data_IF_394234045762
#
_entry.id   IF_394234045762
#
_cell.length_a   1.000
_cell.length_b   1.000
_cell.length_c   1.000
_cell.angle_alpha   90.00
_cell.angle_beta   90.00
_cell.angle_gamma   90.00
#
_symmetry.space_group_name_H-M   'P 1'
#
loop_
_entity.id
_entity.type
_entity.pdbx_description
1 polymer ?
#
# COMPACT_ATOMS: atom_id res chain seq x y z
N UNK A 1 -22.83 -12.35 -10.63
CA UNK A 1 -21.64 -11.29 -10.51
C UNK A 1 -20.86 -11.18 -11.58
N UNK A 2 -21.30 -10.49 -12.02
CA UNK A 2 -20.24 -10.10 -12.97
C UNK A 2 -18.93 -10.20 -12.68
N UNK A 3 -18.26 -10.97 -13.61
CA UNK A 3 -16.28 -11.61 -13.27
C UNK A 3 -15.79 -9.93 -12.83
N UNK A 4 -15.21 -9.56 -12.48
CA UNK A 4 -14.52 -8.65 -11.53
C UNK A 4 -13.24 -8.54 -12.60
N UNK A 5 -12.74 -9.77 -13.10
CA UNK A 5 -11.84 -9.51 -14.14
C UNK A 5 -11.86 -9.00 -15.56
N UNK A 6 -13.52 -8.83 -15.43
CA UNK A 6 -13.96 -7.72 -16.83
C UNK A 6 -13.86 -6.37 -16.12
N UNK A 7 -13.34 -5.71 -15.50
CA UNK A 7 -13.00 -4.37 -15.60
C UNK A 7 -12.67 -3.73 -17.02
N UNK A 8 -13.61 -3.16 -17.87
CA UNK A 8 -13.15 -2.25 -18.84
C UNK A 8 -12.17 -1.48 -18.88
N UNK A 9 -11.26 -1.31 -19.83
CA UNK A 9 -10.08 -0.67 -19.59
C UNK A 9 -10.00 0.82 -18.91
N UNK A 10 -11.06 1.41 -19.30
CA UNK A 10 -11.51 2.73 -18.69
C UNK A 10 -11.54 2.58 -17.17
N UNK A 11 -12.04 1.64 -16.39
CA UNK A 11 -12.20 1.51 -15.27
C UNK A 11 -10.66 1.41 -14.65
N UNK A 12 -9.64 0.64 -15.09
CA UNK A 12 -8.42 0.35 -14.58
C UNK A 12 -7.77 1.66 -14.94
N UNK A 13 -8.16 2.78 -15.85
CA UNK A 13 -7.08 3.80 -16.29
C UNK A 13 -8.11 4.68 -14.60
N UNK A 14 -9.31 4.63 -14.94
CA UNK A 14 -9.54 5.28 -13.49
C UNK A 14 -9.01 5.05 -12.06
N UNK A 15 -9.05 3.97 -11.62
CA UNK A 15 -8.23 3.23 -10.37
C UNK A 15 -6.73 3.69 -10.33
N UNK A 16 -6.23 3.45 -11.50
CA UNK A 16 -4.93 4.24 -11.64
C UNK A 16 -4.45 5.38 -11.56
N UNK A 17 -5.42 6.18 -11.88
CA UNK A 17 -5.73 7.83 -12.25
C UNK A 17 -5.47 8.01 -10.55
N UNK A 18 -6.62 7.31 -9.79
CA UNK A 18 -6.39 7.31 -8.17
C UNK A 18 -5.35 7.12 -7.51
N UNK A 19 -4.72 6.13 -8.23
CA UNK A 19 -3.62 5.71 -7.37
C UNK A 19 -2.63 6.97 -7.46
N UNK A 20 -2.35 7.21 -8.76
CA UNK A 20 -0.90 8.12 -9.01
C UNK A 20 -1.28 9.46 -8.42
N UNK A 21 -2.46 10.09 -8.35
CA UNK A 21 -3.12 11.29 -7.15
C UNK A 21 -2.40 11.08 -5.88
N UNK A 22 -2.65 9.44 -5.22
CA UNK A 22 -2.36 9.17 -3.78
C UNK A 22 -0.99 9.22 -3.78
N UNK A 23 -0.50 8.75 -4.99
CA UNK A 23 1.47 8.54 -4.71
C UNK A 23 1.83 10.02 -4.48
N UNK A 24 0.81 10.66 -5.23
CA UNK A 24 1.81 12.38 -5.66
C UNK A 24 1.93 13.02 -4.20
N UNK A 25 0.53 12.84 -3.49
CA UNK A 25 0.39 12.99 -1.84
C UNK A 25 1.22 12.41 -1.38
N UNK A 26 1.56 11.47 -1.01
CA UNK A 26 2.72 10.75 -0.78
C UNK A 26 4.03 10.84 -0.77
N UNK A 27 4.41 11.19 -1.84
CA UNK A 27 5.45 11.59 -2.49
C UNK A 27 6.25 12.55 -1.85
N UNK A 28 5.01 14.26 -1.92
CA UNK A 28 5.28 15.01 -0.73
C UNK A 28 5.38 15.49 0.09
N UNK A 29 4.56 14.54 0.83
CA UNK A 29 5.13 13.97 2.65
C UNK A 29 5.94 13.52 3.11
N UNK A 30 6.78 12.75 1.97
CA UNK A 30 7.84 11.73 2.62
C UNK A 30 8.79 12.27 1.89
N UNK A 31 8.63 13.24 1.13
CA UNK A 31 9.84 14.30 0.60
C UNK A 31 9.97 15.37 1.42
N UNK A 32 8.91 15.82 2.66
CA UNK A 32 8.77 16.49 3.40
C UNK A 32 9.62 16.35 4.72
N UNK A 33 9.01 14.92 5.32
CA UNK A 33 9.72 13.76 6.33
C UNK A 33 11.19 13.80 5.94
N UNK A 34 11.60 13.44 5.14
CA UNK A 34 12.57 13.12 5.22
C UNK A 34 14.04 13.91 4.52
N UNK A 35 13.59 15.25 4.12
CA UNK A 35 14.19 16.09 3.82
C UNK A 35 14.67 15.81 2.39
N UNK A 36 14.73 14.65 1.63
CA UNK A 36 14.98 14.73 0.26
C UNK A 36 13.71 14.47 -0.97
N UNK A 37 14.31 14.81 -2.16
CA UNK A 37 13.11 14.53 -3.05
C UNK A 37 12.70 13.38 -3.06
N UNK A 38 11.66 12.69 -3.61
CA UNK A 38 11.22 11.86 -3.55
C UNK A 38 10.14 11.56 -4.26
N UNK A 39 10.34 11.10 -5.74
CA UNK A 39 9.04 10.78 -6.57
C UNK A 39 8.76 9.06 -6.60
N UNK A 40 7.00 8.89 -6.45
CA UNK A 40 6.67 7.75 -5.96
C UNK A 40 5.89 8.03 -7.71
N UNK A 41 6.29 6.67 -8.42
CA UNK A 41 5.50 6.00 -9.30
C UNK A 41 4.49 4.93 -8.95
N UNK A 42 3.47 4.71 -10.06
CA UNK A 42 2.58 3.66 -9.67
C UNK A 42 2.72 2.82 -10.95
N UNK A 43 3.55 1.92 -11.39
CA UNK A 43 3.30 0.99 -12.80
C UNK A 43 2.33 0.31 -12.76
N UNK A 44 1.93 -0.02 -11.88
CA UNK A 44 0.99 -1.14 -11.90
C UNK A 44 0.01 -1.12 -10.90
N UNK A 45 -1.35 -1.34 -11.73
CA UNK A 45 -2.58 -1.53 -10.42
C UNK A 45 -3.50 -2.46 -11.33
N UNK A 46 -3.05 -3.67 -9.66
CA UNK A 46 -3.70 -5.14 -9.89
C UNK A 46 -5.44 -4.93 -10.07
N UNK A 47 -6.44 -6.09 -9.81
CA UNK A 47 -7.19 -6.41 -8.91
C UNK A 47 -7.22 -7.83 -8.98
N UNK A 48 -6.75 -8.59 -8.02
CA UNK A 48 -6.36 -9.61 -7.98
C UNK A 48 -7.03 -10.43 -6.68
N UNK A 49 -7.23 -11.82 -6.89
CA UNK A 49 -7.64 -12.30 -5.31
C UNK A 49 -6.26 -12.36 -4.08
N UNK A 50 -6.52 -12.01 -2.69
CA UNK A 50 -5.74 -12.18 -1.57
C UNK A 50 -4.61 -13.34 -1.47
N UNK A 51 -5.33 -14.80 -2.12
CA UNK A 51 -4.51 -15.89 -2.21
C UNK A 51 -3.45 -15.83 -3.77
N UNK A 52 -3.27 -15.13 -4.69
CA UNK A 52 -2.49 -14.74 -5.31
C UNK A 52 -1.42 -13.39 -5.26
N UNK A 53 -1.93 -12.46 -4.02
CA UNK A 53 -0.82 -11.12 -4.07
C UNK A 53 0.64 -12.10 -3.64
N UNK A 54 0.58 -13.25 -2.62
CA UNK A 54 2.12 -14.11 -2.87
C UNK A 54 2.75 -13.82 -3.83
N UNK A 55 2.22 -14.25 -5.26
CA UNK A 55 3.04 -14.63 -6.29
C UNK A 55 3.80 -13.09 -6.72
N UNK A 56 2.92 -11.95 -6.22
CA UNK A 56 3.19 -10.36 -6.73
C UNK A 56 4.25 -9.99 -6.13
N UNK A 57 4.31 -10.11 -4.44
CA UNK A 57 5.08 -9.89 -3.76
C UNK A 57 6.65 -10.27 -3.62
N UNK A 58 6.30 -11.52 -4.52
CA UNK A 58 8.08 -12.93 -4.28
C UNK A 58 7.79 -13.91 -4.16
N UNK A 59 8.87 -14.28 -3.33
CA UNK A 59 8.57 -15.59 -2.48
C UNK A 59 7.80 -15.55 -0.95
N UNK A 60 7.14 -16.80 -0.58
CA UNK A 60 6.22 -16.75 0.43
C UNK A 60 7.18 -16.80 1.59
N UNK A 61 8.81 -16.95 1.67
CA UNK A 61 9.47 -17.16 2.61
C UNK A 61 10.54 -15.59 2.73
N UNK A 62 10.29 -14.51 1.89
CA UNK A 62 10.77 -13.42 2.02
C UNK A 62 10.30 -12.67 3.05
N UNK A 63 11.45 -12.07 3.73
CA UNK A 63 11.31 -11.03 4.74
C UNK A 63 10.10 -9.77 4.66
N UNK A 64 9.33 -9.47 4.72
CA UNK A 64 9.00 -7.93 4.58
C UNK A 64 8.67 -7.22 6.03
N UNK A 65 8.52 -6.19 5.93
CA UNK A 65 7.75 -4.91 7.09
C UNK A 65 6.36 -4.45 6.35
N UNK A 66 5.45 -4.85 7.36
CA UNK A 66 3.86 -4.51 6.93
C UNK A 66 3.54 -3.96 7.89
N UNK A 67 2.95 -2.64 6.96
CA UNK A 67 1.94 -1.98 8.04
C UNK A 67 0.84 -1.98 7.46
N UNK A 68 -0.14 -2.42 8.82
CA UNK A 68 -1.47 -2.61 8.39
C UNK A 68 -2.26 -1.30 9.49
N UNK A 69 -3.40 -0.78 8.79
CA UNK A 69 -4.47 0.14 9.04
C UNK A 69 -5.79 -0.39 8.19
N UNK A 70 -6.45 0.31 9.46
CA UNK A 70 -8.21 -0.29 9.25
C UNK A 70 -8.68 0.82 8.44
N UNK A 71 -9.49 0.92 7.05
CA UNK A 71 -10.68 1.83 7.08
C UNK A 71 -11.92 1.91 7.44
N UNK A 72 -12.27 3.03 8.09
CA UNK A 72 -13.08 3.22 8.14
C UNK A 72 -13.91 4.65 7.96
N UNK A 73 -15.10 4.78 8.59
CA UNK A 73 -16.18 5.89 7.38
C UNK A 73 -17.34 5.27 6.59
N UNK A 74 -17.41 6.17 5.63
CA UNK A 74 -18.22 5.20 4.29
C UNK A 74 -18.13 4.06 3.88
N UNK A 75 -16.92 3.37 3.40
CA UNK A 75 -15.90 2.20 3.06
C UNK A 75 -15.13 1.52 4.30
N UNK A 76 -14.96 0.56 3.81
CA UNK A 76 -14.65 -0.08 5.77
C UNK A 76 -13.77 -1.53 4.63
N UNK A 77 -12.92 -1.42 5.73
CA UNK A 77 -11.82 -2.54 5.45
C UNK A 77 -10.25 -2.38 5.82
N UNK A 78 -9.34 -2.98 5.15
CA UNK A 78 -8.25 -2.48 5.64
C UNK A 78 -7.14 -2.32 4.06
N UNK A 79 -6.13 -1.40 4.98
CA UNK A 79 -4.82 -0.75 4.07
C UNK A 79 -3.83 -1.59 4.42
N UNK A 80 -2.76 -2.13 3.81
CA UNK A 80 -1.58 -3.09 3.95
C UNK A 80 -0.69 -2.62 3.46
N UNK A 81 0.68 -1.70 3.98
CA UNK A 81 1.37 -1.46 3.02
C UNK A 81 2.93 -2.32 3.27
N UNK A 82 3.60 -2.95 2.62
CA UNK A 82 4.25 -3.87 2.43
C UNK A 82 5.67 -3.69 1.75
N UNK A 83 6.78 -3.49 2.40
CA UNK A 83 8.19 -3.10 1.89
C UNK A 83 8.83 -4.88 2.15
N UNK A 84 9.67 -5.22 1.03
CA UNK A 84 10.83 -5.91 1.06
C UNK A 84 11.93 -5.84 2.23
N UNK A 85 12.34 -6.79 2.88
CA UNK A 85 13.26 -6.57 4.00
C UNK A 85 14.45 -4.92 3.66
N UNK A 86 15.08 -5.66 2.12
CA UNK A 86 16.30 -4.69 2.00
C UNK A 86 15.76 -3.01 1.20
N UNK A 87 14.40 -2.96 1.25
CA UNK A 87 13.86 -1.44 0.60
C UNK A 87 13.32 -1.12 1.96
N UNK A 88 13.07 -1.89 3.49
CA UNK A 88 12.30 -1.48 4.62
C UNK A 88 13.72 -1.06 5.37
N UNK A 89 15.00 -1.58 5.28
CA UNK A 89 15.96 -1.16 5.91
C UNK A 89 16.83 0.25 5.08
N UNK A 90 16.72 0.49 3.63
CA UNK A 90 17.26 1.75 3.37
C UNK A 90 16.52 2.80 3.88
N UNK A 91 15.21 2.05 3.48
CA UNK A 91 14.03 3.42 3.95
C UNK A 91 14.35 3.70 5.40
N UNK A 92 14.41 3.05 6.19
CA UNK A 92 15.32 3.32 7.28
C UNK A 92 16.37 3.89 7.77
N UNK A 93 16.95 3.89 6.70
CA UNK A 93 18.63 4.39 6.83
C UNK A 93 18.41 5.88 6.38
N UNK A 94 17.49 6.34 5.06
CA UNK A 94 16.98 7.54 4.73
C UNK A 94 16.21 8.66 6.09
N UNK A 95 15.39 7.45 6.67
CA UNK A 95 14.26 8.36 7.44
C UNK A 95 15.03 8.80 9.14
N UNK A 96 15.78 7.99 9.63
CA UNK A 96 16.86 8.07 10.11
C UNK A 96 18.44 9.12 9.97
N UNK A 97 18.13 9.28 8.59
CA UNK A 97 19.56 10.27 8.32
C UNK A 97 20.74 9.61 8.33
N UNK A 98 20.91 8.22 8.02
CA UNK A 98 22.05 7.39 7.75
C UNK A 98 22.60 7.24 6.92
N UNK A 99 23.96 6.55 7.12
CA UNK A 99 24.63 6.03 5.80
C UNK A 99 23.77 4.81 5.69
N UNK A 100 23.88 5.02 3.98
CA UNK A 100 22.98 3.23 3.33
C UNK A 100 23.61 2.01 3.86
N UNK A 101 23.12 1.40 4.81
CA UNK A 101 24.06 -0.32 4.91
C UNK A 101 23.83 -0.39 6.38
N UNK A 102 23.77 1.15 7.39
CA UNK A 102 23.90 0.88 8.44
C UNK A 102 22.49 0.58 9.71
N UNK A 103 21.05 -0.20 8.73
CA UNK A 103 20.24 -0.70 9.34
C UNK A 103 20.16 -1.72 9.82
N UNK A 104 20.77 -2.64 10.79
CA UNK A 104 20.77 -4.19 10.93
C UNK A 104 19.88 -4.66 11.52
N UNK A 105 19.18 -3.98 12.31
CA UNK A 105 17.43 -4.50 12.80
C UNK A 105 16.67 -3.54 12.71
N UNK A 106 15.78 -4.23 13.17
CA UNK A 106 14.39 -2.82 13.14
C UNK A 106 14.09 -2.90 14.46
N UNK A 107 15.08 -1.89 15.47
CA UNK A 107 14.69 -1.30 16.72
C UNK A 107 13.25 -0.05 16.69
N UNK A 108 13.39 0.04 17.91
CA UNK A 108 12.04 1.30 18.33
C UNK A 108 12.06 2.35 17.02
N UNK A 109 13.31 2.63 17.12
CA UNK A 109 13.09 3.82 16.03
C UNK A 109 12.86 3.24 14.44
N UNK A 110 13.25 2.49 13.90
CA UNK A 110 13.24 1.67 12.53
C UNK A 110 11.69 1.33 12.81
N UNK A 111 10.91 0.86 13.87
CA UNK A 111 9.43 0.81 13.62
C UNK A 111 9.01 1.54 13.70
N UNK A 112 8.97 2.80 14.14
CA UNK A 112 8.19 3.80 14.04
C UNK A 112 8.30 4.68 12.79
N UNK A 113 9.32 4.88 12.12
CA UNK A 113 9.83 5.28 10.99
C UNK A 113 9.00 4.78 9.65
N UNK A 114 8.87 3.38 10.08
CA UNK A 114 7.79 2.47 9.13
C UNK A 114 6.23 2.29 8.97
N UNK A 115 6.37 2.99 10.71
CA UNK A 115 4.94 2.92 10.84
C UNK A 115 4.19 4.50 10.30
N UNK A 116 5.09 5.26 10.42
CA UNK A 116 4.89 6.73 9.79
C UNK A 116 4.95 6.51 8.38
N UNK A 117 5.50 5.90 7.80
CA UNK A 117 5.86 5.95 6.57
C UNK A 117 4.43 5.21 5.70
N UNK A 118 3.92 4.26 6.52
CA UNK A 118 2.76 3.50 6.27
C UNK A 118 2.10 4.12 5.96
N UNK A 119 1.83 4.99 7.16
CA UNK A 119 0.54 6.04 7.50
C UNK A 119 -0.06 6.82 6.60
N UNK A 120 1.35 7.47 6.21
CA UNK A 120 1.55 8.32 4.73
C UNK A 120 1.03 7.88 3.71
N UNK A 121 1.40 6.50 3.34
CA UNK A 121 0.72 6.23 2.34
C UNK A 121 -0.47 5.03 2.25
N UNK A 122 -0.69 5.07 3.59
CA UNK A 122 -2.20 4.52 3.51
C UNK A 122 -3.47 5.62 3.50
N UNK A 123 -3.18 7.07 4.46
CA UNK A 123 -3.69 8.11 4.20
C UNK A 123 -3.88 8.77 3.31
N UNK A 124 -2.77 9.12 2.17
CA UNK A 124 -2.17 9.53 1.02
C UNK A 124 -3.55 8.55 -0.05
N UNK A 125 -3.30 7.52 -0.10
CA UNK A 125 -4.26 6.48 -1.44
C UNK A 125 -5.60 6.77 -0.90
N UNK A 126 -5.78 6.51 0.50
CA UNK A 126 -7.35 6.85 0.90
C UNK A 126 -8.00 7.83 1.31
N UNK A 127 -7.21 9.12 0.78
CA UNK A 127 -7.62 10.68 0.91
C UNK A 127 -8.37 10.91 -1.01
N UNK A 128 -7.19 9.89 -1.80
CA UNK A 128 -7.27 10.42 -3.21
C UNK A 128 -9.01 9.21 -3.55
N UNK A 129 -9.12 8.63 -2.88
CA UNK A 129 -10.21 7.41 -3.38
C UNK A 129 -11.03 7.81 -2.57
N UNK A 130 -11.35 8.96 -1.75
CA UNK A 130 -11.95 9.81 -0.56
C UNK A 130 -12.49 10.83 -1.73
N UNK A 131 -12.31 11.43 -2.19
CA UNK A 131 -11.99 12.41 -2.93
C UNK A 131 -12.37 12.20 -4.43
N UNK A 132 -12.21 10.95 -4.86
CA UNK A 132 -12.72 10.27 -6.54
C UNK A 132 -14.02 10.22 -6.10
N UNK A 133 -14.54 9.42 -5.05
CA UNK A 133 -15.80 8.87 -4.40
C UNK A 133 -16.86 9.65 -3.82
N UNK A 134 -16.19 10.99 -3.07
CA UNK A 134 -17.06 11.98 -2.47
C UNK A 134 -17.31 11.15 -1.30
N UNK A 135 -16.95 10.05 -1.06
CA UNK A 135 -16.59 9.44 0.61
C UNK A 135 -15.92 9.94 1.50
N UNK A 136 -16.19 9.75 2.68
CA UNK A 136 -15.05 10.39 4.07
C UNK A 136 -14.69 8.58 4.35
N UNK A 137 -13.06 8.77 4.03
CA UNK A 137 -12.44 7.67 5.10
C UNK A 137 -11.74 7.84 5.78
N UNK A 138 -11.90 7.38 6.92
CA UNK A 138 -10.74 7.02 7.99
C UNK A 138 -10.16 6.52 8.58
N UNK A 139 -8.42 7.08 8.23
CA UNK A 139 -7.37 6.11 8.92
C UNK A 139 -7.57 5.73 10.59
N UNK A 140 -7.18 4.25 10.70
CA UNK A 140 -6.66 3.90 11.71
C UNK A 140 -5.24 4.58 12.03
N UNK A 141 -4.84 3.81 13.53
CA UNK A 141 -3.62 3.94 13.99
C UNK A 141 -3.05 2.36 12.62
N UNK A 142 -1.55 2.80 12.76
CA UNK A 142 -0.74 1.60 11.98
C UNK A 142 -0.39 0.84 13.13
N UNK A 143 -0.20 -0.58 12.77
CA UNK A 143 0.12 -1.73 13.16
C UNK A 143 1.06 -2.31 12.19
N UNK A 144 2.78 -2.71 13.22
CA UNK A 144 3.34 -3.17 12.03
C UNK A 144 3.73 -4.88 12.59
N UNK A 145 4.29 -5.12 11.37
CA UNK A 145 4.79 -6.73 11.82
C UNK A 145 6.05 -7.18 10.61
N UNK A 146 7.10 -7.78 11.36
CA UNK A 146 8.08 -7.82 10.68
C UNK A 146 8.25 -9.27 10.35
N UNK A 147 7.90 -9.72 9.51
CA UNK A 147 7.90 -11.19 9.48
C UNK A 147 8.24 -11.98 7.76
N UNK A 148 8.09 -13.17 7.49
CA UNK A 148 8.05 -14.12 6.43
C UNK A 148 6.58 -13.19 5.55
N UNK A 149 6.49 -13.04 4.55
CA UNK A 149 5.42 -12.17 3.59
C UNK A 149 4.53 -13.69 3.68
N UNK A 150 4.36 -14.78 3.45
CA UNK A 150 3.47 -15.98 3.31
C UNK A 150 3.16 -15.95 5.03
N UNK A 151 3.31 -15.79 5.94
CA UNK A 151 3.03 -15.33 7.48
C UNK A 151 2.08 -14.30 8.12
N UNK A 152 2.77 -13.26 7.14
CA UNK A 152 1.63 -11.66 7.04
C UNK A 152 0.84 -12.07 6.27
N UNK A 153 0.66 -12.57 5.03
CA UNK A 153 -0.60 -12.90 4.17
C UNK A 153 -1.39 -13.56 4.70
N UNK A 154 -1.03 -14.76 5.42
CA UNK A 154 -1.89 -15.90 6.14
C UNK A 154 -2.64 -15.25 7.71
N UNK A 155 -2.07 -14.60 8.33
CA UNK A 155 -2.42 -13.83 8.86
C UNK A 155 -3.76 -12.34 8.64
N UNK A 156 -3.24 -11.72 7.73
CA UNK A 156 -4.63 -10.90 7.05
C UNK A 156 -5.88 -12.05 6.80
N UNK A 157 -5.52 -13.20 6.42
CA UNK A 157 -6.50 -13.68 5.49
C UNK A 157 -7.32 -14.16 6.29
N UNK A 158 -6.67 -14.97 7.60
CA UNK A 158 -7.26 -15.62 8.39
C UNK A 158 -8.51 -14.77 9.13
N UNK A 159 -7.83 -13.69 9.57
CA UNK A 159 -8.86 -12.18 10.39
C UNK A 159 -9.94 -11.58 9.28
N UNK A 160 -9.68 -11.85 8.01
CA UNK A 160 -11.06 -11.00 6.84
C UNK A 160 -12.13 -11.68 6.98
N UNK A 161 -12.29 -13.56 7.19
CA UNK A 161 -12.93 -14.33 7.25
C UNK A 161 -13.10 -14.86 5.25
N UNK A 162 -14.14 -15.30 5.28
CA UNK A 162 -13.31 -16.98 3.74
C UNK A 162 -14.65 -15.86 3.05
N UNK A 163 -15.26 -14.98 2.93
CA UNK A 163 -16.13 -14.33 1.95
C UNK A 163 -15.42 -13.47 0.95
N UNK A 164 -13.88 -13.07 1.31
CA UNK A 164 -13.55 -12.09 0.65
C UNK A 164 -12.36 -12.41 -0.47
N UNK A 165 -12.71 -12.44 -1.87
CA UNK A 165 -12.05 -12.49 -2.74
C UNK A 165 -11.46 -11.59 -3.37
N UNK A 166 -11.08 -10.75 -3.54
CA UNK A 166 -10.53 -9.69 -4.30
C UNK A 166 -9.71 -8.61 -3.56
N UNK A 167 -8.62 -8.08 -3.85
CA UNK A 167 -7.79 -6.95 -3.06
C UNK A 167 -7.57 -6.09 -4.22
N UNK A 168 -6.98 -4.55 -4.10
CA UNK A 168 -6.35 -3.86 -5.28
C UNK A 168 -4.94 -3.81 -4.37
N UNK A 169 -4.28 -4.10 -5.67
CA UNK A 169 -2.45 -4.51 -5.55
C UNK A 169 -1.99 -3.41 -6.15
N UNK A 170 -1.45 -2.37 -5.65
CA UNK A 170 -1.03 -1.01 -6.01
C UNK A 170 0.52 -1.38 -6.17
N UNK A 171 1.22 -1.82 -7.20
CA UNK A 171 2.91 -1.37 -7.14
C UNK A 171 3.36 -0.25 -7.16
N UNK A 172 4.51 0.25 -5.85
CA UNK A 172 4.52 1.53 -6.02
C UNK A 172 6.44 1.20 -5.79
N UNK A 173 6.65 2.36 -6.75
CA UNK A 173 8.33 2.33 -6.64
C UNK A 173 8.66 3.83 -6.35
N UNK A 174 9.59 4.19 -5.08
CA UNK A 174 10.13 5.36 -4.18
C UNK A 174 11.71 5.26 -5.46
N UNK A 175 11.36 6.34 -6.07
CA UNK A 175 12.42 7.38 -7.00
C UNK A 175 13.86 8.44 -6.25
N UNK A 176 14.49 8.46 -6.05
CA UNK A 176 15.11 9.22 -5.19
C UNK A 176 16.38 9.93 -6.26
N UNK A 177 16.60 11.09 -5.63
CA UNK A 177 17.82 11.96 -6.11
C UNK A 177 18.97 11.37 -6.66
N UNK A 178 19.47 10.52 -5.53
CA UNK A 178 20.58 9.47 -5.64
C UNK A 178 20.45 8.44 -6.84
N UNK A 179 21.73 8.61 -7.88
CA UNK A 179 21.41 7.98 -9.14
C UNK A 179 21.51 6.23 -8.62
N UNK A 180 20.49 5.70 -9.29
CA UNK A 180 20.20 3.62 -8.63
C UNK A 180 19.57 3.94 -7.49
N UNK A 181 18.96 4.54 -6.39
CA UNK A 181 18.60 4.32 -5.59
C UNK A 181 17.10 4.15 -6.08
N UNK A 182 16.64 3.03 -6.01
CA UNK A 182 14.95 3.05 -6.22
C UNK A 182 14.71 1.87 -4.94
N UNK A 183 13.42 2.23 -4.25
CA UNK A 183 13.10 0.96 -3.34
C UNK A 183 11.58 0.37 -4.07
N UNK A 184 11.23 -0.57 -4.00
CA UNK A 184 9.77 -1.19 -4.17
C UNK A 184 9.30 -1.25 -2.20
N UNK A 185 7.87 -1.16 -2.53
CA UNK A 185 6.88 -1.18 -2.17
C UNK A 185 5.42 -1.80 -2.85
N UNK A 186 4.47 -2.46 -1.81
CA UNK A 186 3.22 -2.42 -2.45
C UNK A 186 2.30 -1.99 -1.82
N UNK A 187 1.26 -1.46 -2.21
CA UNK A 187 0.02 -0.96 -1.25
C UNK A 187 -1.52 -2.01 -1.85
N UNK A 188 -1.50 -2.71 -0.74
CA UNK A 188 -2.69 -3.17 -0.85
C UNK A 188 -4.20 -2.68 -0.22
N UNK A 189 -5.40 -2.30 -1.04
CA UNK A 189 -6.41 -2.04 -0.86
C UNK A 189 -7.14 -2.94 -0.19
N UNK A 190 -7.64 -3.79 0.65
CA UNK A 190 -8.22 -5.14 0.87
C UNK A 190 -10.06 -4.03 1.51
N UNK A 191 -10.70 -3.75 0.86
CA UNK A 191 -12.43 -3.47 1.03
C UNK A 191 -12.91 -4.77 1.47
N UNK A 192 -13.79 -4.28 2.24
CA UNK A 192 -15.05 -5.44 2.79
C UNK A 192 -16.14 -5.78 1.14
N UNK A 193 -16.88 -6.41 1.27
CA UNK A 193 -17.89 -6.89 0.02
C UNK A 193 -18.45 -5.78 -0.12
N UNK A 194 -19.37 -4.48 0.30
CA UNK A 194 -20.17 -3.61 0.33
C UNK A 194 -19.28 -2.55 0.06
N UNK A 195 -18.01 -2.55 0.53
CA UNK A 195 -17.17 -1.44 -0.12
C UNK A 195 -16.87 -1.90 -1.16
N UNK A 196 -16.24 -2.59 -1.68
CA UNK A 196 -15.80 -3.14 -2.85
C UNK A 196 -16.59 -3.39 -3.69
N UNK A 197 -18.04 -2.90 -3.60
CA UNK A 197 -18.89 -3.42 -4.66
C UNK A 197 -19.09 -1.56 -4.99
N UNK A 198 -19.31 -0.80 -3.99
CA UNK A 198 -19.32 0.51 -3.85
C UNK A 198 -18.27 1.16 -4.84
N UNK A 199 -17.15 0.85 -4.23
CA UNK A 199 -15.71 1.37 -5.60
C UNK A 199 -16.19 0.99 -6.86
N UNK A 200 -16.43 -0.21 -6.97
CA UNK A 200 -17.05 -0.67 -8.52
C UNK A 200 -18.00 -0.08 -9.41
N UNK A 201 -19.20 0.43 -8.55
CA UNK A 201 -20.27 1.30 -9.01
C UNK A 201 -19.73 2.90 -8.88
N UNK A 202 -18.80 3.08 -8.39
CA UNK A 202 -18.18 4.87 -8.25
C UNK A 202 -17.15 4.66 -9.38
N UNK A 203 -16.94 3.66 -9.97
CA UNK A 203 -16.21 3.50 -11.35
C UNK A 203 -16.76 3.59 -12.34
N UNK A 204 -17.89 2.83 -12.54
CA UNK A 204 -18.79 2.72 -13.75
C UNK A 204 -19.38 4.21 -14.15
N UNK A 205 -18.52 5.04 -14.95
CA UNK A 205 -18.42 5.95 -15.89
C UNK A 205 -20.32 5.52 -16.73
N UNK A 206 -20.73 6.35 -16.85
CA UNK A 206 -22.13 6.18 -17.70
C UNK A 206 -21.44 5.98 -19.27
#
# INVERSE_FOLDING_TARGET
MDDVRELHALQRDALREVANIGAGHAATALSQLTNRRIMISVPEVNITRLEEVPEILGKPDDVVAAVLMHMMGDLTGRTLVLFPEPSARTLCDILLRRPLGATTEFAAMEQSGLKEVGNILSSAYMNALSDFMGMMLVPSVPSLAIDLAGAVLTSVYMNFGYDRDYVFCVETQFLFEDPGLQLKGHFLLLPDLASLRAIFDAIRLP
#
